data_IF_256261874844
#
_entry.id   IF_256261874844
#
_cell.length_a   1.000
_cell.length_b   1.000
_cell.length_c   1.000
_cell.angle_alpha   90.00
_cell.angle_beta   90.00
_cell.angle_gamma   90.00
#
_symmetry.space_group_name_H-M   'P 1'
#
loop_
_entity.id
_entity.type
_entity.pdbx_description
1 polymer ?
#
# COMPACT_ATOMS: atom_id res chain seq x y z
N UNK A 1 -8.58 -10.99 6.96
CA UNK A 1 -8.54 -10.08 7.46
C UNK A 1 -9.26 -8.80 7.32
N UNK A 2 -10.17 -8.39 8.70
CA UNK A 2 -10.72 -7.20 8.61
C UNK A 2 -10.20 -5.76 8.42
N UNK A 3 -10.66 -4.64 8.00
CA UNK A 3 -10.29 -3.66 7.57
C UNK A 3 -9.67 -2.52 9.11
N UNK A 4 -10.49 -3.32 9.83
CA UNK A 4 -10.29 -2.74 11.36
C UNK A 4 -8.98 -3.65 11.95
N UNK A 5 -8.39 -4.22 11.43
CA UNK A 5 -7.23 -4.52 12.06
C UNK A 5 -5.99 -3.84 11.53
N UNK A 6 -6.40 -2.71 10.29
CA UNK A 6 -5.29 -2.20 10.07
C UNK A 6 -4.80 -0.83 10.99
N UNK A 7 -5.62 -0.68 11.70
CA UNK A 7 -5.96 0.45 12.52
C UNK A 7 -4.57 1.41 12.91
N UNK A 8 -3.60 0.28 13.35
CA UNK A 8 -2.39 0.62 14.00
C UNK A 8 -1.52 0.26 13.33
N UNK A 9 -1.14 -0.13 12.08
CA UNK A 9 -0.35 -0.82 11.03
C UNK A 9 0.22 0.61 10.23
N UNK A 10 1.30 0.61 10.71
CA UNK A 10 2.27 1.64 9.73
C UNK A 10 2.83 1.65 8.48
N UNK A 11 3.00 0.07 8.41
CA UNK A 11 3.06 -0.59 7.10
C UNK A 11 2.14 -1.08 6.64
N UNK A 12 1.72 -1.76 5.79
CA UNK A 12 0.89 -2.72 5.14
C UNK A 12 1.42 -2.85 3.84
N UNK A 13 0.96 -4.56 3.40
CA UNK A 13 0.98 -5.04 2.30
C UNK A 13 0.60 -4.88 0.88
N UNK A 14 0.41 -4.97 -0.32
CA UNK A 14 -0.24 -4.79 -1.13
C UNK A 14 -1.86 -5.56 -1.11
N UNK A 15 -1.85 -6.59 -0.21
CA UNK A 15 -3.34 -6.55 -0.19
C UNK A 15 -4.40 -6.32 0.39
N UNK A 16 -3.94 -5.53 1.73
CA UNK A 16 -3.93 -4.67 2.67
C UNK A 16 -4.09 -3.24 1.93
N UNK A 17 -3.63 -2.50 1.28
CA UNK A 17 -3.61 -1.65 0.26
C UNK A 17 -4.65 -1.38 -0.64
N UNK A 18 -5.07 -3.52 -1.21
CA UNK A 18 -6.04 -2.99 -2.09
C UNK A 18 -7.65 -2.53 -1.22
N UNK A 19 -7.54 -3.12 -0.03
CA UNK A 19 -8.72 -3.22 0.93
C UNK A 19 -8.99 -1.81 1.40
N UNK A 20 -8.14 -0.93 1.52
CA UNK A 20 -8.08 0.48 1.77
C UNK A 20 -8.41 1.77 0.75
N UNK A 21 -7.82 1.20 -0.86
CA UNK A 21 -7.80 1.88 -1.96
C UNK A 21 -9.18 1.58 -2.92
N UNK A 22 -9.84 0.33 -2.63
CA UNK A 22 -10.41 -0.14 -3.31
C UNK A 22 -9.90 -0.51 -5.06
N UNK A 23 -8.44 -0.64 -4.73
CA UNK A 23 -7.74 -1.00 -6.24
C UNK A 23 -7.61 -2.38 -6.42
N UNK A 24 -7.64 -3.13 -7.50
CA UNK A 24 -7.30 -4.32 -8.06
C UNK A 24 -5.50 -4.46 -7.88
N UNK A 25 -5.31 -5.61 -6.70
CA UNK A 25 -3.98 -5.78 -7.41
C UNK A 25 -2.70 -5.94 -8.21
N UNK A 26 -3.67 -5.53 -8.93
CA UNK A 26 -2.62 -5.56 -10.19
C UNK A 26 -2.32 -4.06 -10.58
N UNK A 27 -3.29 -3.43 -10.65
CA UNK A 27 -3.22 -1.96 -10.27
C UNK A 27 -2.36 -1.06 -9.30
N UNK A 28 -2.46 -1.69 -8.16
CA UNK A 28 -1.44 -1.92 -7.03
C UNK A 28 0.07 -2.19 -6.97
N UNK A 29 0.32 -3.16 -7.81
CA UNK A 29 1.42 -3.66 -7.51
C UNK A 29 2.04 -2.80 -9.15
N UNK A 30 1.58 -2.41 -9.56
CA UNK A 30 1.81 -1.65 -10.84
C UNK A 30 2.48 -0.04 -10.38
N UNK A 31 1.78 0.82 -9.27
CA UNK A 31 1.94 1.78 -8.89
C UNK A 31 2.94 1.83 -7.50
N UNK A 32 3.03 0.19 -7.26
CA UNK A 32 4.23 0.15 -6.17
C UNK A 32 5.34 -0.13 -6.74
N UNK A 33 5.80 -0.72 -7.83
CA UNK A 33 7.11 -1.20 -8.73
C UNK A 33 7.62 0.19 -10.05
N UNK A 34 6.61 0.94 -9.89
CA UNK A 34 6.87 2.38 -11.09
C UNK A 34 6.93 3.36 -9.47
N UNK A 35 7.03 3.58 -8.42
CA UNK A 35 7.59 4.39 -7.53
C UNK A 35 6.33 5.68 -7.49
N UNK A 36 5.30 5.59 -7.78
CA UNK A 36 3.93 5.88 -7.64
C UNK A 36 3.61 6.20 -6.53
N UNK A 37 3.89 5.77 -5.65
CA UNK A 37 3.31 5.49 -3.77
C UNK A 37 3.95 4.88 -3.34
N UNK A 38 4.57 5.56 -2.04
CA UNK A 38 5.48 5.27 -1.14
C UNK A 38 5.58 3.29 -0.53
N UNK A 39 6.36 2.80 -1.42
CA UNK A 39 6.61 1.71 -1.68
C UNK A 39 8.26 1.12 -1.51
N UNK A 40 8.12 0.06 -0.49
CA UNK A 40 9.36 -0.50 -0.37
C UNK A 40 9.47 -2.12 -0.24
N UNK A 41 10.75 -1.82 -1.13
CA UNK A 41 10.96 -3.88 -1.51
C UNK A 41 12.24 -4.33 -1.06
N UNK A 42 12.07 -4.54 0.30
CA UNK A 42 13.33 -5.13 1.04
C UNK A 42 14.01 -6.42 0.71
N UNK A 43 14.91 -6.64 -0.08
CA UNK A 43 15.18 -7.97 -0.48
C UNK A 43 14.36 -8.75 -1.74
N UNK A 44 13.82 -8.08 -2.64
CA UNK A 44 12.93 -8.27 -3.67
C UNK A 44 12.12 -9.11 -3.76
N UNK A 45 11.58 -9.61 -2.25
CA UNK A 45 10.38 -10.35 -2.01
C UNK A 45 8.65 -9.54 -1.58
N UNK A 46 8.99 -8.94 -0.92
CA UNK A 46 7.32 -9.04 -0.59
C UNK A 46 7.47 -7.10 -0.41
N UNK A 47 6.75 -6.51 -0.94
CA UNK A 47 6.04 -4.61 -1.01
C UNK A 47 6.14 -4.78 0.45
N UNK A 48 6.41 -3.53 0.84
CA UNK A 48 5.58 -2.93 2.24
C UNK A 48 5.23 -1.46 1.49
N UNK A 49 4.35 -0.98 2.09
CA UNK A 49 3.50 0.39 1.36
C UNK A 49 3.51 0.41 3.07
N UNK A 50 4.63 2.49 2.64
CA UNK A 50 3.73 3.50 4.48
C UNK A 50 2.08 3.56 3.91
N UNK A 51 1.34 3.35 5.11
CA UNK A 51 -0.02 3.32 4.84
C UNK A 51 -0.01 4.96 4.87
N UNK A 52 0.44 5.91 5.97
CA UNK A 52 0.21 7.27 6.17
C UNK A 52 0.65 7.89 4.58
N UNK A 53 1.75 7.75 4.33
CA UNK A 53 2.30 7.92 2.28
C UNK A 53 1.04 7.69 1.36
N UNK A 54 0.48 6.90 1.77
CA UNK A 54 -0.70 5.55 0.26
C UNK A 54 -1.63 6.36 0.57
N UNK A 55 -2.15 7.53 1.59
CA UNK A 55 -3.46 7.81 1.96
C UNK A 55 -3.00 9.51 2.02
N UNK A 56 -2.21 9.73 1.74
CA UNK A 56 -1.43 11.36 1.49
C UNK A 56 -1.67 11.35 0.23
N UNK A 57 -1.14 10.13 -0.69
CA UNK A 57 -1.45 9.54 -1.67
C UNK A 57 -2.72 10.02 -2.13
N UNK A 58 -3.77 9.18 -1.74
CA UNK A 58 -4.98 9.45 -2.35
C UNK A 58 -5.71 10.40 -1.81
N UNK A 59 -5.15 11.32 -1.04
CA UNK A 59 -5.77 12.69 -1.07
C UNK A 59 -4.95 13.67 -1.84
N UNK A 60 -4.20 13.73 -2.54
CA UNK A 60 -3.39 14.06 -3.51
C UNK A 60 -2.45 15.26 -2.36
N UNK A 61 -2.04 15.50 -1.69
CA UNK A 61 -1.11 15.86 -0.59
C UNK A 61 0.24 15.59 -1.10
#
# INVERSE_FOLDING_TARGET
>A
MDIRDLKHKEVITVDEACLITGLGKRTMRALATSGKIPAHKPNGRHIYIDKQGLIDWMLGR
#
